data_IF_315563712294
#
_entry.id   IF_315563712294
#
_cell.length_a   1.000
_cell.length_b   1.000
_cell.length_c   1.000
_cell.angle_alpha   90.00
_cell.angle_beta   90.00
_cell.angle_gamma   90.00
#
_symmetry.space_group_name_H-M   'P 1'
#
loop_
_entity.id
_entity.type
_entity.pdbx_description
1 polymer ?
#
# COMPACT_ATOMS: atom_id res chain seq x y z
N UNK A 1 7.82 -25.86 60.84
CA UNK A 1 9.05 -25.94 60.76
C UNK A 1 10.32 -26.69 59.98
N UNK A 2 11.46 -26.33 59.77
CA UNK A 2 12.18 -26.57 59.00
C UNK A 2 12.73 -26.65 57.43
N UNK A 3 13.19 -26.43 56.54
CA UNK A 3 14.79 -25.16 56.42
C UNK A 3 15.05 -26.17 55.13
N UNK A 4 16.18 -24.94 54.62
CA UNK A 4 16.77 -25.33 53.59
C UNK A 4 16.57 -25.68 52.26
N UNK A 5 17.01 -25.43 51.55
CA UNK A 5 18.12 -24.52 51.28
C UNK A 5 18.37 -23.80 49.17
N UNK A 6 19.25 -22.45 49.66
CA UNK A 6 20.05 -22.45 48.61
C UNK A 6 21.18 -23.47 47.92
N UNK A 7 20.55 -23.92 46.78
CA UNK A 7 22.11 -24.39 45.95
C UNK A 7 21.11 -24.59 44.28
N UNK A 8 21.38 -23.37 43.96
CA UNK A 8 22.06 -22.92 42.36
C UNK A 8 22.21 -24.49 41.23
N UNK A 9 21.63 -23.99 40.70
CA UNK A 9 22.40 -24.61 38.79
C UNK A 9 21.95 -23.55 37.61
N UNK A 10 22.46 -23.10 37.27
CA UNK A 10 21.96 -22.31 35.74
C UNK A 10 22.23 -23.25 34.79
N UNK A 11 21.21 -23.92 33.83
CA UNK A 11 21.28 -23.92 32.42
C UNK A 11 20.01 -24.17 32.00
N UNK A 12 20.18 -22.67 30.62
CA UNK A 12 19.61 -22.79 29.72
C UNK A 12 18.04 -22.60 29.73
N UNK A 13 17.49 -21.37 30.22
CA UNK A 13 15.87 -20.33 28.99
C UNK A 13 16.89 -20.64 27.78
N UNK A 14 16.69 -21.94 27.06
CA UNK A 14 16.43 -21.74 25.25
C UNK A 14 15.44 -20.88 25.60
N UNK A 15 15.55 -20.05 24.91
CA UNK A 15 14.39 -18.53 24.44
C UNK A 15 13.67 -19.71 23.27
N UNK A 16 12.75 -20.28 23.79
CA UNK A 16 11.69 -20.49 22.92
C UNK A 16 10.69 -18.96 22.72
N UNK A 17 11.61 -18.60 21.35
CA UNK A 17 11.34 -17.25 20.78
C UNK A 17 9.57 -17.63 20.27
N UNK A 18 8.49 -17.12 21.13
CA UNK A 18 7.69 -16.59 20.88
C UNK A 18 7.59 -16.10 19.30
N UNK A 19 7.43 -17.18 18.56
CA UNK A 19 7.20 -16.97 17.46
C UNK A 19 5.48 -16.71 17.48
N UNK A 20 5.31 -15.32 17.64
CA UNK A 20 4.58 -14.45 17.42
C UNK A 20 3.86 -15.18 15.55
N UNK A 21 2.89 -16.16 15.79
CA UNK A 21 2.32 -15.80 14.68
C UNK A 21 1.72 -14.48 14.89
N UNK A 22 2.39 -13.82 13.72
CA UNK A 22 1.87 -12.96 12.92
C UNK A 22 1.23 -14.44 11.98
N UNK A 23 0.08 -14.81 12.05
CA UNK A 23 -1.30 -14.58 11.41
C UNK A 23 -0.88 -12.91 10.79
N UNK A 24 -0.03 -12.92 9.50
CA UNK A 24 -0.08 -12.44 8.26
C UNK A 24 -1.50 -13.22 7.82
N UNK A 25 -2.74 -12.53 8.78
CA UNK A 25 -3.99 -12.48 8.05
C UNK A 25 -3.42 -12.03 6.50
N UNK A 26 -3.49 -12.93 5.95
CA UNK A 26 -3.74 -12.61 4.48
C UNK A 26 -4.60 -11.96 3.70
N UNK A 27 -3.37 -10.44 3.65
CA UNK A 27 -3.69 -9.45 3.91
C UNK A 27 -3.65 -9.62 2.26
N UNK A 28 -4.91 -10.07 1.51
CA UNK A 28 -4.66 -10.38 0.44
C UNK A 28 -4.07 -8.77 -0.61
N UNK A 29 -2.89 -9.17 -0.68
CA UNK A 29 -1.85 -8.09 -1.55
C UNK A 29 -2.72 -7.95 -2.64
N UNK A 30 -3.87 -7.07 -3.07
CA UNK A 30 -4.13 -6.75 -4.32
C UNK A 30 -3.56 -6.44 -5.28
N UNK A 31 -3.16 -7.39 -6.25
CA UNK A 31 -2.17 -7.38 -7.62
C UNK A 31 -1.18 -6.35 -7.49
N UNK A 32 0.33 -6.95 -7.28
CA UNK A 32 1.21 -5.82 -7.21
C UNK A 32 1.08 -4.83 -8.56
N UNK A 33 1.16 -3.74 -7.95
CA UNK A 33 0.86 -2.29 -9.02
C UNK A 33 1.57 -2.46 -10.32
N UNK A 34 0.74 -3.12 -11.31
CA UNK A 34 0.96 -3.31 -12.58
C UNK A 34 1.78 -1.96 -13.41
N UNK A 35 1.87 -0.70 -12.44
CA UNK A 35 2.80 0.41 -12.46
C UNK A 35 4.04 0.09 -11.79
N UNK A 36 5.18 -0.52 -12.58
CA UNK A 36 6.65 -0.91 -11.78
C UNK A 36 6.89 0.63 -11.05
N UNK A 37 6.99 1.79 -11.32
CA UNK A 37 7.52 3.09 -11.30
C UNK A 37 6.39 4.49 -11.15
N UNK A 38 5.51 3.89 -9.68
CA UNK A 38 4.71 5.34 -9.65
C UNK A 38 5.21 6.55 -9.93
N UNK A 39 5.15 7.28 -10.73
CA UNK A 39 5.93 8.71 -10.89
C UNK A 39 5.51 9.70 -9.46
N UNK A 40 4.66 9.10 -9.01
CA UNK A 40 3.91 10.57 -7.80
C UNK A 40 3.71 9.68 -6.54
N UNK A 41 4.51 10.47 -5.55
CA UNK A 41 4.30 10.49 -4.01
C UNK A 41 2.83 9.41 -3.39
N UNK A 42 1.88 10.15 -4.33
CA UNK A 42 0.38 9.10 -3.73
C UNK A 42 0.21 8.07 -4.42
N UNK A 43 0.76 7.93 -5.37
CA UNK A 43 0.23 6.55 -6.09
C UNK A 43 1.82 5.42 -5.57
N UNK A 44 2.51 5.76 -4.94
CA UNK A 44 3.27 5.10 -4.42
C UNK A 44 3.24 4.75 -3.23
N UNK A 45 2.40 5.35 -2.28
CA UNK A 45 2.09 5.12 -0.82
C UNK A 45 0.72 4.41 -1.07
N UNK A 46 -0.07 4.85 -2.06
CA UNK A 46 -1.15 4.05 -1.43
C UNK A 46 -0.78 2.79 -2.68
N UNK A 47 -0.04 2.55 -3.40
CA UNK A 47 0.89 1.13 -3.73
C UNK A 47 1.62 0.30 -2.69
N UNK A 48 2.47 1.43 -1.92
CA UNK A 48 3.10 0.19 -0.17
C UNK A 48 1.99 0.00 0.69
N UNK A 49 0.50 0.71 0.61
CA UNK A 49 -0.69 0.31 1.18
C UNK A 49 -1.37 -0.71 1.56
N UNK A 50 -1.19 -1.29 0.18
CA UNK A 50 -2.35 -2.44 -0.50
C UNK A 50 -2.46 -2.82 -1.84
N UNK A 51 -1.03 -2.66 -2.62
CA UNK A 51 -0.94 -2.94 -4.31
C UNK A 51 -2.34 -2.15 -5.12
N UNK A 52 -2.61 -2.39 -6.03
CA UNK A 52 -3.17 -2.13 -7.47
C UNK A 52 -4.61 -1.57 -6.28
N UNK A 53 -5.13 -2.81 -5.80
CA UNK A 53 -6.53 -2.24 -5.15
C UNK A 53 -6.67 -0.51 -4.49
N UNK A 54 -5.37 -0.39 -3.35
CA UNK A 54 -5.51 0.89 -2.43
C UNK A 54 -4.79 1.69 -3.60
N UNK A 55 -4.28 1.76 -4.88
CA UNK A 55 -3.78 2.94 -5.63
C UNK A 55 -5.16 2.51 -6.54
N UNK A 56 -5.62 2.24 -6.96
CA UNK A 56 -7.17 1.88 -7.78
C UNK A 56 -8.27 2.96 -6.72
N UNK A 57 -8.29 2.86 -5.33
CA UNK A 57 -8.75 3.67 -4.46
C UNK A 57 -8.74 4.80 -4.24
N UNK A 58 -7.12 5.19 -4.22
CA UNK A 58 -6.08 6.65 -3.80
C UNK A 58 -6.81 7.47 -5.48
N UNK A 59 -6.71 6.79 -6.81
CA UNK A 59 -6.96 7.43 -7.79
C UNK A 59 -8.85 7.78 -8.17
N UNK A 60 -9.67 6.83 -7.55
CA UNK A 60 -10.81 6.54 -7.24
C UNK A 60 -11.14 8.33 -6.73
N UNK A 61 -10.76 8.98 -5.87
CA UNK A 61 -10.85 9.61 -4.59
C UNK A 61 -10.33 10.60 -5.41
N UNK A 62 -8.92 11.08 -6.04
CA UNK A 62 -8.60 11.93 -6.70
C UNK A 62 -9.31 12.04 -7.58
N UNK A 63 -10.37 11.05 -8.67
CA UNK A 63 -11.25 11.75 -9.95
C UNK A 63 -12.49 12.44 -9.11
N UNK A 64 -12.89 11.93 -8.41
CA UNK A 64 -13.90 12.49 -7.17
C UNK A 64 -13.45 13.64 -7.18
N UNK A 65 -12.37 14.18 -6.76
CA UNK A 65 -12.45 15.65 -6.22
C UNK A 65 -11.76 16.25 -7.84
N UNK A 66 -11.24 15.87 -8.59
CA UNK A 66 -11.05 16.63 -9.82
C UNK A 66 -12.31 16.58 -10.22
N UNK A 67 -13.35 16.16 -10.51
CA UNK A 67 -14.50 16.16 -11.29
C UNK A 67 -15.50 17.67 -10.40
N UNK A 68 -14.98 18.32 -9.60
CA UNK A 68 -15.86 19.39 -9.05
C UNK A 68 -15.24 20.37 -10.31
N UNK A 69 -14.37 20.53 -10.57
CA UNK A 69 -13.79 21.54 -11.48
C UNK A 69 -13.77 20.73 -13.06
N UNK A 70 -13.78 19.58 -13.45
CA UNK A 70 -13.47 19.07 -14.60
C UNK A 70 -14.83 18.13 -14.68
N UNK A 71 -16.45 18.27 -14.87
CA UNK A 71 -17.22 17.17 -14.66
C UNK A 71 -17.07 15.91 -15.55
N UNK A 72 -16.49 16.34 -16.64
CA UNK A 72 -16.54 15.47 -17.78
C UNK A 72 -14.84 14.35 -17.64
N UNK A 73 -14.36 14.62 -16.64
CA UNK A 73 -12.82 13.65 -15.89
C UNK A 73 -13.73 12.13 -16.03
N UNK A 74 -12.70 11.46 -16.37
CA UNK A 74 -13.10 10.09 -16.44
C UNK A 74 -11.67 9.38 -16.38
N UNK A 75 -11.59 8.27 -16.26
CA UNK A 75 -10.15 7.38 -16.16
C UNK A 75 -9.15 7.65 -17.71
N UNK A 76 -10.21 7.50 -18.41
CA UNK A 76 -9.83 7.65 -20.02
C UNK A 76 -9.41 8.92 -20.03
N UNK A 77 -9.58 9.87 -19.43
CA UNK A 77 -8.90 11.38 -19.39
C UNK A 77 -7.15 11.28 -19.26
N UNK A 78 -6.90 10.73 -18.28
CA UNK A 78 -5.39 10.17 -17.56
C UNK A 78 -4.92 9.04 -18.51
N UNK A 79 -5.53 7.95 -18.34
CA UNK A 79 -4.83 6.65 -19.07
C UNK A 79 -5.56 6.38 -20.70
N UNK A 80 -4.41 5.71 -21.67
CA UNK A 80 -4.85 5.03 -22.74
C UNK A 80 -5.41 4.16 -22.81
N UNK A 81 -5.17 3.16 -21.88
CA UNK A 81 -6.31 1.98 -21.45
C UNK A 81 -6.60 1.92 -20.01
N UNK A 82 -7.54 1.47 -19.45
CA UNK A 82 -8.29 1.71 -18.23
C UNK A 82 -7.98 -0.40 -18.23
N UNK A 83 -7.09 -0.45 -16.98
CA UNK A 83 -6.55 -1.90 -16.89
C UNK A 83 -5.40 -2.36 -17.08
N UNK A 84 -5.01 -3.75 -16.62
CA UNK A 84 -3.37 -3.84 -16.93
C UNK A 84 -2.60 -2.96 -16.03
N UNK A 85 -1.80 -2.53 -17.23
CA UNK A 85 -0.63 -2.24 -16.66
C UNK A 85 -0.94 -0.19 -15.89
N UNK A 86 -1.95 -0.08 -16.44
CA UNK A 86 -2.66 1.39 -16.49
C UNK A 86 -2.04 2.24 -17.39
N UNK A 87 -1.50 2.11 -18.58
CA UNK A 87 -0.76 3.20 -19.48
C UNK A 87 -1.15 4.54 -19.56
N UNK A 88 -0.70 5.73 -19.33
CA UNK A 88 -1.05 6.79 -18.75
C UNK A 88 -0.50 7.83 -20.36
N UNK A 89 -1.41 8.39 -20.30
CA UNK A 89 -1.21 9.54 -21.51
C UNK A 89 -0.07 10.50 -21.46
N UNK A 90 0.45 10.87 -22.64
CA UNK A 90 1.96 11.46 -22.48
C UNK A 90 1.73 13.25 -21.35
N UNK A 91 0.43 13.42 -21.45
CA UNK A 91 -0.26 14.84 -20.73
C UNK A 91 -0.41 14.05 -19.78
N UNK A 92 -0.80 13.10 -19.05
CA UNK A 92 -1.35 12.35 -17.37
C UNK A 92 -0.93 12.84 -16.34
N UNK A 93 0.63 13.11 -16.32
CA UNK A 93 1.46 13.56 -15.08
C UNK A 93 0.88 14.60 -14.86
N UNK A 94 1.13 15.86 -16.02
CA UNK A 94 1.27 16.75 -15.85
C UNK A 94 -0.24 17.41 -15.43
N UNK A 95 -1.18 16.92 -16.12
CA UNK A 95 -3.00 17.13 -15.63
C UNK A 95 -3.01 16.84 -14.70
N UNK A 96 -2.37 15.75 -14.29
CA UNK A 96 -2.68 14.91 -12.75
C UNK A 96 -1.86 15.93 -11.61
N UNK A 97 -0.66 16.51 -11.97
CA UNK A 97 -0.11 17.84 -11.04
C UNK A 97 -0.74 18.74 -11.03
N UNK A 98 -1.20 19.15 -11.87
CA UNK A 98 -2.12 20.45 -12.37
C UNK A 98 -3.27 20.51 -11.69
N UNK A 99 -3.90 19.42 -11.31
CA UNK A 99 -5.28 18.98 -10.64
C UNK A 99 -4.42 18.58 -8.69
N UNK A 100 -3.38 18.73 -8.67
CA UNK A 100 -2.79 18.97 -7.49
C UNK A 100 -2.32 17.77 -6.75
N UNK A 101 -2.54 16.51 -7.43
CA UNK A 101 -1.71 15.15 -7.04
C UNK A 101 -0.30 15.59 -7.00
N UNK A 102 0.29 15.14 -5.71
CA UNK A 102 1.70 15.60 -5.39
C UNK A 102 2.17 14.09 -5.26
#
# INVERSE_FOLDING_TARGET
MAKLGFASIVTAFVATLAIVGFTAEDASAGKPCATAKPETKFLADACKKGGQDEAKKAMKGFLKGYKKTNPTATCNSCHTKVGGAYPLKPDALQKAKDAGMK
#
